data_IF_223400482924
#
_entry.id   IF_223400482924
#
_cell.length_a   1.000
_cell.length_b   1.000
_cell.length_c   1.000
_cell.angle_alpha   90.00
_cell.angle_beta   90.00
_cell.angle_gamma   90.00
#
_symmetry.space_group_name_H-M   'P 1'
#
loop_
_entity.id
_entity.type
_entity.pdbx_description
1 polymer ?
#
# COMPACT_ATOMS: atom_id res chain seq x y z
N UNK A 1 -23.62 15.68 53.37
CA UNK A 1 -24.15 14.64 52.42
C UNK A 1 -24.91 14.95 51.28
N UNK A 2 -25.00 14.15 50.35
CA UNK A 2 -24.94 13.66 48.79
C UNK A 2 -23.92 15.08 47.94
N UNK A 3 -23.23 14.64 47.56
CA UNK A 3 -22.94 13.76 46.23
C UNK A 3 -22.51 14.56 44.59
N UNK A 4 -21.87 13.88 44.30
CA UNK A 4 -21.17 14.36 42.78
C UNK A 4 -22.26 14.49 41.81
N UNK A 5 -21.82 15.13 40.85
CA UNK A 5 -22.25 15.11 39.59
C UNK A 5 -21.03 15.69 38.48
N UNK A 6 -20.62 14.29 37.81
CA UNK A 6 -19.28 14.66 36.90
C UNK A 6 -19.95 15.50 35.56
N UNK A 7 -18.99 16.26 34.92
CA UNK A 7 -19.01 17.09 33.76
C UNK A 7 -17.94 16.64 32.98
N UNK A 8 -17.41 15.65 32.72
CA UNK A 8 -15.94 15.93 31.54
C UNK A 8 -16.45 15.96 30.67
N UNK A 9 -15.86 17.20 29.49
CA UNK A 9 -16.76 17.03 28.11
C UNK A 9 -15.44 15.95 27.46
N UNK A 10 -15.98 14.57 26.83
CA UNK A 10 -14.90 13.91 26.14
C UNK A 10 -15.63 14.74 24.54
N UNK A 11 -14.10 15.38 23.94
CA UNK A 11 -14.37 15.86 22.86
C UNK A 11 -12.58 16.02 23.02
N UNK A 12 -11.74 15.73 21.58
CA UNK A 12 -12.15 15.39 20.20
C UNK A 12 -11.20 14.20 19.62
N UNK A 13 -11.60 13.24 19.40
CA UNK A 13 -10.81 12.36 18.85
C UNK A 13 -9.48 13.10 17.63
N UNK A 14 -8.81 12.85 17.55
CA UNK A 14 -7.38 12.97 17.04
C UNK A 14 -8.16 12.22 16.04
N UNK A 15 -8.29 12.76 14.92
CA UNK A 15 -8.33 12.14 13.01
C UNK A 15 -6.90 12.51 12.94
N UNK A 16 -5.39 12.20 13.19
CA UNK A 16 -4.49 11.77 12.63
C UNK A 16 -4.31 11.36 11.95
N UNK A 17 -3.91 11.55 10.66
CA UNK A 17 -3.72 11.17 9.17
C UNK A 17 -2.72 10.25 9.33
N UNK A 18 -3.23 8.68 9.94
CA UNK A 18 -2.25 8.02 9.79
C UNK A 18 -1.18 8.35 8.49
N UNK A 19 0.32 8.85 8.44
CA UNK A 19 1.18 9.30 8.00
C UNK A 19 1.36 7.84 7.33
N UNK A 20 1.03 7.33 6.18
CA UNK A 20 2.00 6.04 6.20
C UNK A 20 2.86 6.78 5.80
N UNK A 21 3.87 6.39 6.30
CA UNK A 21 5.29 6.40 6.27
C UNK A 21 5.64 5.05 5.12
N UNK A 22 5.67 6.33 3.65
CA UNK A 22 5.90 5.55 2.38
C UNK A 22 7.55 5.40 3.17
N UNK A 23 7.81 4.34 3.56
CA UNK A 23 9.51 3.62 3.52
C UNK A 23 9.51 3.78 2.09
N UNK A 24 10.31 5.18 1.74
CA UNK A 24 11.18 5.16 0.29
C UNK A 24 12.17 4.17 -0.37
N UNK A 25 11.72 3.14 -0.27
CA UNK A 25 12.27 1.95 -1.00
C UNK A 25 12.48 1.76 -2.52
N UNK A 26 13.81 2.18 -2.80
CA UNK A 26 13.49 2.64 -4.32
C UNK A 26 14.18 0.79 -4.88
N UNK A 27 13.76 -0.05 -5.76
CA UNK A 27 14.29 -1.21 -5.90
C UNK A 27 14.48 -0.69 -7.80
N UNK A 28 15.67 -1.27 -8.26
CA UNK A 28 16.18 -1.65 -9.10
C UNK A 28 16.10 -2.53 -10.02
N UNK A 29 15.17 -2.19 -11.29
CA UNK A 29 14.59 -3.36 -11.83
C UNK A 29 15.83 -3.43 -13.12
N UNK A 30 17.03 -4.24 -12.86
CA UNK A 30 17.76 -4.83 -14.26
C UNK A 30 17.09 -4.81 -15.38
N UNK A 31 15.78 -5.12 -16.13
CA UNK A 31 15.08 -5.99 -16.78
C UNK A 31 15.21 -4.46 -17.68
N UNK A 32 14.61 -3.72 -17.35
CA UNK A 32 14.27 -2.42 -17.90
C UNK A 32 15.27 -0.68 -17.65
N UNK A 33 16.01 -1.52 -16.49
CA UNK A 33 17.00 0.08 -15.96
C UNK A 33 16.57 0.60 -15.44
N UNK A 34 15.07 0.68 -15.31
CA UNK A 34 14.72 1.89 -13.89
C UNK A 34 14.34 1.64 -12.65
N UNK A 35 14.39 2.35 -11.96
CA UNK A 35 14.05 2.25 -10.28
C UNK A 35 12.69 2.69 -10.22
N UNK A 36 11.68 1.50 -9.55
CA UNK A 36 10.87 1.78 -8.79
C UNK A 36 10.49 2.26 -7.16
N UNK A 37 9.95 3.11 -6.84
CA UNK A 37 10.01 3.40 -5.61
C UNK A 37 8.60 3.04 -4.85
N UNK A 38 8.95 1.84 -3.99
CA UNK A 38 8.31 1.34 -3.18
C UNK A 38 7.15 2.57 -2.27
N UNK A 39 5.99 3.33 -2.83
CA UNK A 39 4.55 3.61 -2.55
C UNK A 39 3.65 3.08 -1.82
N UNK A 40 2.53 3.83 -1.61
CA UNK A 40 1.22 2.85 -1.12
C UNK A 40 0.48 2.46 -2.60
N UNK A 41 0.86 3.09 -3.75
CA UNK A 41 0.60 2.14 -4.67
C UNK A 41 0.89 1.16 -5.08
N UNK A 42 2.63 1.45 -4.92
CA UNK A 42 3.13 -0.09 -5.40
C UNK A 42 2.22 -0.80 -4.33
N UNK A 43 2.57 -0.71 -2.72
CA UNK A 43 1.22 -1.51 -1.87
C UNK A 43 0.50 -2.19 -2.39
N UNK A 44 -0.64 -1.32 -2.68
CA UNK A 44 -1.91 -1.63 -2.98
C UNK A 44 -1.57 -2.77 -4.79
N UNK A 45 -0.46 -2.29 -6.22
CA UNK A 45 -0.60 -2.68 -6.73
C UNK A 45 -0.33 -4.61 -6.23
N UNK A 46 0.47 -4.56 -5.72
CA UNK A 46 1.34 -5.61 -5.36
C UNK A 46 0.20 -6.98 -4.28
N UNK A 47 -0.73 -6.39 -3.61
CA UNK A 47 -1.86 -6.66 -3.55
C UNK A 47 -2.81 -7.48 -4.71
N UNK A 48 -2.92 -6.52 -5.57
CA UNK A 48 -3.55 -7.02 -6.74
C UNK A 48 -3.00 -7.83 -7.73
N UNK A 49 -2.07 -7.57 -7.40
CA UNK A 49 -0.99 -8.68 -8.21
C UNK A 49 -1.35 -10.37 -7.68
N UNK A 50 -1.25 -10.36 -6.26
CA UNK A 50 -2.06 -11.78 -5.91
C UNK A 50 -3.73 -12.38 -5.88
N UNK A 51 -4.13 -11.36 -5.98
CA UNK A 51 -5.74 -11.42 -6.10
C UNK A 51 -5.84 -11.96 -7.24
N UNK A 52 -5.59 -11.50 -8.36
CA UNK A 52 -5.49 -11.57 -9.55
C UNK A 52 -4.94 -12.85 -10.42
N UNK A 53 -4.06 -13.30 -9.29
CA UNK A 53 -3.42 -14.57 -9.58
C UNK A 53 -4.10 -15.87 -8.54
N UNK A 54 -5.11 -15.60 -7.84
CA UNK A 54 -5.88 -16.29 -7.26
C UNK A 54 -4.80 -17.50 -5.96
N UNK A 55 -3.59 -16.45 -5.82
CA UNK A 55 -2.73 -17.17 -4.76
C UNK A 55 -2.62 -16.78 -3.66
N UNK A 56 -2.36 -17.54 -2.38
CA UNK A 56 -1.89 -16.46 -1.27
C UNK A 56 -0.95 -15.35 -1.18
N UNK A 57 -1.14 -14.00 -0.15
CA UNK A 57 -0.91 -12.63 -0.43
C UNK A 57 0.52 -13.32 0.15
N UNK A 58 1.72 -13.30 -0.49
CA UNK A 58 2.53 -12.88 0.38
C UNK A 58 3.34 -11.32 0.51
N UNK A 59 3.56 -11.00 1.54
CA UNK A 59 4.76 -9.44 1.70
C UNK A 59 5.71 -9.39 1.21
N UNK A 60 5.97 -7.95 0.50
CA UNK A 60 7.46 -8.13 -0.62
C UNK A 60 8.20 -8.44 0.22
N UNK A 61 8.54 -8.23 1.87
CA UNK A 61 9.71 -8.51 2.66
C UNK A 61 10.01 -9.63 2.32
N UNK A 62 8.92 -10.59 2.53
CA UNK A 62 8.87 -11.79 2.07
C UNK A 62 9.10 -13.24 1.12
N UNK A 63 8.70 -12.20 0.01
CA UNK A 63 8.90 -12.56 -1.50
C UNK A 63 10.23 -12.96 -1.74
N UNK A 64 10.25 -13.73 -2.39
CA UNK A 64 11.63 -14.39 -3.23
C UNK A 64 12.04 -13.04 -4.16
N UNK A 65 13.07 -13.65 -4.97
CA UNK A 65 13.47 -12.77 -5.94
C UNK A 65 12.94 -13.20 -7.31
N UNK A 66 12.43 -14.09 -7.21
CA UNK A 66 11.94 -14.70 -8.34
C UNK A 66 10.71 -14.05 -8.46
N UNK A 67 9.88 -14.13 -7.54
CA UNK A 67 8.51 -13.79 -6.98
C UNK A 67 8.68 -11.95 -7.46
N UNK A 68 9.51 -11.07 -6.31
CA UNK A 68 9.54 -9.69 -7.22
C UNK A 68 10.06 -9.62 -8.77
N UNK A 69 10.55 -9.92 -9.05
CA UNK A 69 11.14 -10.05 -10.96
C UNK A 69 9.39 -10.31 -11.67
N UNK A 70 8.57 -11.50 -11.39
CA UNK A 70 7.81 -11.94 -11.76
C UNK A 70 6.29 -10.64 -11.81
N UNK A 71 6.41 -9.94 -10.58
CA UNK A 71 5.62 -8.92 -10.17
C UNK A 71 6.79 -7.90 -11.03
N UNK A 72 7.76 -7.28 -11.35
CA UNK A 72 8.10 -6.16 -11.99
C UNK A 72 7.23 -6.43 -13.48
N UNK A 73 8.03 -7.55 -13.91
CA UNK A 73 7.11 -7.59 -15.68
C UNK A 73 5.78 -7.65 -15.42
N UNK A 74 5.15 -8.10 -14.75
CA UNK A 74 3.52 -7.53 -14.50
C UNK A 74 3.07 -6.47 -14.71
N UNK A 75 3.78 -5.89 -13.61
CA UNK A 75 3.76 -4.58 -13.26
C UNK A 75 3.91 -3.30 -14.77
N UNK A 76 4.50 -3.95 -15.40
CA UNK A 76 4.74 -3.10 -16.39
C UNK A 76 3.83 -3.50 -17.76
N UNK A 77 2.92 -4.29 -17.57
CA UNK A 77 1.55 -4.72 -18.18
C UNK A 77 0.55 -4.25 -17.51
N UNK A 78 0.49 -3.59 -16.34
CA UNK A 78 -0.57 -3.05 -15.41
C UNK A 78 -0.22 -1.49 -15.04
N UNK A 79 -0.06 -0.45 -15.91
CA UNK A 79 0.01 0.82 -15.12
C UNK A 79 -1.15 1.04 -14.14
N UNK A 80 -0.82 2.17 -13.15
CA UNK A 80 -1.85 2.85 -12.71
C UNK A 80 -2.96 3.76 -12.79
N UNK A 81 -2.79 3.57 -14.42
CA UNK A 81 -4.53 4.24 -15.02
C UNK A 81 -5.35 2.90 -14.94
N UNK A 82 -4.57 1.89 -15.20
CA UNK A 82 -5.18 0.88 -15.22
C UNK A 82 -6.05 -0.47 -13.87
N UNK A 83 -4.97 -0.23 -12.83
CA UNK A 83 -5.59 -0.58 -11.56
C UNK A 83 -6.19 0.48 -10.63
N UNK A 84 -5.92 1.88 -11.17
CA UNK A 84 -6.75 2.74 -9.65
C UNK A 84 -7.29 3.68 -11.00
N UNK A 85 -7.76 3.27 -11.97
CA UNK A 85 -8.77 4.34 -12.47
C UNK A 85 -9.81 5.10 -11.61
N UNK A 86 -9.24 5.91 -11.91
CA UNK A 86 -9.62 7.20 -10.87
C UNK A 86 -10.91 7.70 -11.57
N UNK A 87 -12.19 7.16 -10.98
CA UNK A 87 -13.58 7.44 -11.25
C UNK A 87 -13.54 9.18 -10.86
N UNK A 88 -13.61 9.79 -11.93
CA UNK A 88 -13.69 11.51 -11.94
C UNK A 88 -15.57 11.52 -12.22
N UNK A 89 -16.03 11.25 -10.74
CA UNK A 89 -17.48 11.67 -10.56
C UNK A 89 -18.14 12.80 -10.05
#
# INVERSE_FOLDING_TARGET
>A
MKRLLMAIPLGVALLAPAYVSAQDHRYYDAEHKDYHEWNGNEDRAWHRYWEDRHHHYIGWERASESQRRAYWRWRHEHPDSVLFKVEVR
#
